data_IF_809528187552
#
_entry.id   IF_809528187552
#
_cell.length_a   1.000
_cell.length_b   1.000
_cell.length_c   1.000
_cell.angle_alpha   90.00
_cell.angle_beta   90.00
_cell.angle_gamma   90.00
#
_symmetry.space_group_name_H-M   'P 1'
#
loop_
_entity.id
_entity.type
_entity.pdbx_description
1 polymer ?
#
# COMPACT_ATOMS: atom_id res chain seq x y z
N UNK A 1 -4.17 1.04 15.65
CA UNK A 1 -4.85 1.36 14.41
C UNK A 1 -6.08 1.47 14.12
N UNK A 2 -5.90 2.38 12.93
CA UNK A 2 -7.18 2.83 12.30
C UNK A 2 -7.31 2.50 10.94
N UNK A 3 -8.51 2.14 10.83
CA UNK A 3 -8.56 1.86 9.01
C UNK A 3 -9.49 2.96 8.61
N UNK A 4 -8.86 3.54 7.67
CA UNK A 4 -10.08 4.26 6.62
C UNK A 4 -10.18 3.77 5.01
N UNK A 5 -11.29 4.07 4.41
CA UNK A 5 -11.68 3.92 3.49
C UNK A 5 -12.07 5.51 2.34
N UNK A 6 -11.26 5.19 1.52
CA UNK A 6 -11.61 6.54 0.57
C UNK A 6 -11.16 6.12 -0.95
N UNK A 7 -11.76 6.54 -1.79
CA UNK A 7 -11.70 6.19 -3.25
C UNK A 7 -11.13 4.46 -3.92
N UNK A 8 -12.11 3.80 -3.34
CA UNK A 8 -11.60 2.40 -4.00
C UNK A 8 -10.11 1.84 -2.93
N UNK A 9 -9.70 2.56 -2.56
CA UNK A 9 -8.21 2.75 -1.73
C UNK A 9 -8.32 2.24 -0.29
N UNK A 10 -7.74 0.82 1.15
CA UNK A 10 -7.79 1.10 1.94
C UNK A 10 -6.53 1.80 2.78
N UNK A 11 -6.79 2.12 3.69
CA UNK A 11 -5.71 2.69 4.66
C UNK A 11 -5.20 2.72 6.01
N UNK A 12 -4.25 2.77 6.81
CA UNK A 12 -4.21 2.47 7.96
C UNK A 12 -3.46 3.44 8.58
N UNK A 13 -3.72 4.29 9.61
CA UNK A 13 -3.13 5.49 10.39
C UNK A 13 -2.97 4.54 11.26
N UNK A 14 -1.59 4.45 11.81
CA UNK A 14 -0.44 3.50 12.93
C UNK A 14 -0.61 4.79 13.89
N UNK A 15 -1.09 4.24 15.41
CA UNK A 15 -1.11 5.14 16.28
C UNK A 15 0.91 5.04 17.04
N UNK A 16 1.35 6.09 17.92
CA UNK A 16 2.06 6.24 18.36
C UNK A 16 3.22 5.22 19.06
N UNK A 17 2.52 4.25 19.35
CA UNK A 17 3.27 2.93 20.22
C UNK A 17 3.28 1.61 18.97
N UNK A 18 2.16 1.91 17.63
CA UNK A 18 2.58 0.92 16.70
C UNK A 18 3.52 0.69 16.21
N UNK A 19 4.36 -0.18 15.25
CA UNK A 19 5.89 -0.47 14.68
C UNK A 19 5.33 -1.21 13.30
N UNK A 20 5.57 -0.53 12.44
CA UNK A 20 5.80 -1.26 11.42
C UNK A 20 6.70 -2.46 11.09
N UNK A 21 6.73 -4.25 10.83
CA UNK A 21 7.50 -4.82 10.71
C UNK A 21 8.30 -4.92 8.97
N UNK A 22 9.38 -4.08 9.29
CA UNK A 22 10.24 -3.92 8.00
C UNK A 22 10.72 -5.42 7.44
N UNK A 23 9.69 -6.60 7.17
CA UNK A 23 10.59 -7.36 6.35
C UNK A 23 9.86 -7.77 5.41
N UNK A 24 10.57 -8.53 4.54
CA UNK A 24 9.91 -9.02 3.06
C UNK A 24 9.03 -9.50 2.53
N UNK A 25 8.50 -10.30 1.89
CA UNK A 25 6.65 -10.79 1.82
C UNK A 25 7.12 -11.55 0.31
N UNK A 26 6.53 -12.41 0.24
CA UNK A 26 6.57 -13.27 -0.84
C UNK A 26 5.02 -12.42 -1.63
N UNK A 27 5.03 -11.63 -2.80
CA UNK A 27 3.64 -11.66 -3.32
C UNK A 27 3.97 -11.81 -4.74
N UNK A 28 3.68 -12.73 -5.61
CA UNK A 28 3.50 -13.30 -6.77
C UNK A 28 4.58 -13.99 -7.36
N UNK A 29 5.77 -13.87 -7.94
CA UNK A 29 6.80 -14.59 -8.21
C UNK A 29 7.86 -13.35 -7.83
N UNK A 30 7.82 -12.28 -6.80
CA UNK A 30 9.14 -11.87 -6.35
C UNK A 30 8.70 -12.14 -4.73
N UNK A 31 10.04 -11.61 -4.18
CA UNK A 31 10.39 -11.18 -2.71
C UNK A 31 10.16 -9.52 -2.76
N UNK A 32 8.98 -9.01 -1.93
CA UNK A 32 9.00 -7.78 -2.56
C UNK A 32 9.85 -7.11 -0.72
N UNK A 33 10.75 -6.35 -0.96
CA UNK A 33 11.79 -5.43 0.25
C UNK A 33 11.01 -4.28 0.41
N UNK A 34 11.14 -4.49 1.98
CA UNK A 34 10.70 -2.95 2.19
C UNK A 34 11.69 -1.69 1.57
N UNK A 35 11.13 -0.24 0.54
CA UNK A 35 11.61 0.20 -0.23
C UNK A 35 11.52 -0.08 -1.63
N UNK A 36 10.85 -1.30 -1.70
CA UNK A 36 10.71 -1.83 -3.30
C UNK A 36 9.34 -0.64 -3.53
N UNK A 37 9.26 -0.48 -4.88
CA UNK A 37 8.13 0.43 -5.34
C UNK A 37 7.53 -0.78 -6.87
N UNK A 38 5.75 -0.38 -6.52
CA UNK A 38 5.30 -1.01 -7.49
C UNK A 38 3.98 -0.12 -8.28
N UNK A 39 3.95 -0.01 -9.04
CA UNK A 39 2.78 0.80 -9.94
C UNK A 39 1.91 0.03 -9.93
N UNK A 40 1.58 -1.57 -10.12
CA UNK A 40 0.35 -2.10 -10.21
C UNK A 40 0.51 -3.18 -9.23
N UNK A 41 -0.70 -3.89 -9.17
CA UNK A 41 -0.82 -5.15 -8.01
C UNK A 41 -2.17 -5.75 -8.74
N UNK A 42 -1.19 -7.13 -9.27
CA UNK A 42 -2.67 -7.91 -9.92
C UNK A 42 -2.55 -7.91 -10.95
N UNK A 43 -3.00 -9.18 -11.85
CA UNK A 43 -3.24 -9.17 -13.56
C UNK A 43 -4.36 -8.42 -13.63
N UNK A 44 -5.50 -8.82 -13.48
CA UNK A 44 -7.05 -8.27 -14.19
C UNK A 44 -7.17 -7.00 -13.72
N UNK A 45 -7.89 -6.35 -14.99
CA UNK A 45 -8.16 -4.47 -14.70
C UNK A 45 -9.40 -4.59 -13.34
N UNK A 46 -10.50 -5.35 -13.48
CA UNK A 46 -11.70 -5.73 -12.59
C UNK A 46 -10.71 -5.73 -10.98
N UNK A 47 -9.88 -6.11 -11.02
CA UNK A 47 -9.20 -7.09 -9.66
C UNK A 47 -7.78 -6.60 -9.30
N UNK A 48 -7.24 -5.60 -9.83
CA UNK A 48 -6.24 -4.92 -9.75
C UNK A 48 -6.30 -3.51 -8.76
N UNK A 49 -4.94 -3.20 -8.20
CA UNK A 49 -4.76 -1.74 -7.92
C UNK A 49 -3.54 -1.11 -8.34
N UNK A 50 -3.93 -0.06 -9.42
CA UNK A 50 -3.34 0.86 -10.21
C UNK A 50 -3.03 2.37 -9.83
N UNK A 51 -1.66 2.17 -9.64
CA UNK A 51 -1.30 3.83 -9.28
C UNK A 51 -1.39 4.56 -10.61
N UNK A 52 -1.91 5.66 -10.35
CA UNK A 52 -2.00 7.12 -11.73
C UNK A 52 -0.77 7.42 -11.99
N UNK A 53 -0.42 7.78 -13.48
CA UNK A 53 0.68 7.79 -13.71
C UNK A 53 1.88 8.40 -13.15
N UNK A 54 2.91 8.47 -13.08
CA UNK A 54 3.86 8.55 -12.48
C UNK A 54 3.87 8.24 -10.77
N UNK A 55 2.87 8.09 -10.63
CA UNK A 55 3.09 7.14 -8.85
C UNK A 55 3.17 6.10 -8.37
N UNK A 56 3.58 5.70 -7.60
CA UNK A 56 4.35 4.15 -7.07
C UNK A 56 3.94 4.18 -5.60
N UNK A 57 3.32 2.86 -5.55
CA UNK A 57 3.47 2.31 -4.22
C UNK A 57 4.49 2.14 -3.54
N UNK A 58 5.09 2.34 -2.01
CA UNK A 58 6.31 1.86 -1.82
C UNK A 58 6.35 0.98 -1.23
N UNK A 59 7.01 -0.30 -0.49
CA UNK A 59 6.45 -0.62 0.08
C UNK A 59 7.45 -0.61 1.71
N UNK A 60 6.69 -0.79 2.51
CA UNK A 60 6.83 -0.28 3.98
C UNK A 60 7.30 -1.70 4.82
N UNK A 61 6.73 -2.58 4.78
CA UNK A 61 7.12 -3.99 5.77
C UNK A 61 5.23 -4.22 5.67
N UNK A 62 5.02 -4.92 7.18
CA UNK A 62 3.54 -5.22 7.54
C UNK A 62 3.58 -4.94 8.70
N UNK A 63 1.57 -4.40 8.87
CA UNK A 63 1.54 -4.94 10.66
C UNK A 63 0.91 -6.27 10.55
N UNK A 64 0.81 -6.79 11.98
CA UNK A 64 -0.49 -7.66 12.41
C UNK A 64 -1.54 -8.01 13.65
N UNK A 65 -2.33 -7.96 13.44
CA UNK A 65 -3.58 -7.75 14.35
C UNK A 65 -4.48 -8.97 14.06
N UNK A 66 -5.48 -8.89 14.74
CA UNK A 66 -5.97 -10.38 15.07
C UNK A 66 -6.77 -10.81 13.77
N UNK A 67 -6.89 -10.14 12.97
CA UNK A 67 -7.39 -10.36 11.81
C UNK A 67 -6.17 -10.92 10.60
N UNK A 68 -5.14 -10.44 11.00
CA UNK A 68 -4.05 -11.40 10.09
C UNK A 68 -3.13 -10.57 9.69
N UNK A 69 -2.31 -10.21 8.51
CA UNK A 69 -1.78 -9.52 8.09
C UNK A 69 -1.45 -8.40 6.98
N UNK A 70 -1.54 -7.31 7.58
CA UNK A 70 -1.53 -5.78 6.40
C UNK A 70 -0.49 -5.37 5.86
N UNK A 71 -0.32 -5.67 4.49
CA UNK A 71 0.75 -5.11 4.31
C UNK A 71 0.58 -3.60 3.87
N UNK A 72 1.56 -2.64 4.09
CA UNK A 72 1.52 -1.06 4.07
C UNK A 72 2.45 -1.12 3.14
N UNK A 73 2.29 0.18 2.50
CA UNK A 73 2.29 0.87 1.67
C UNK A 73 2.71 2.47 1.37
N UNK A 74 3.51 3.37 1.52
CA UNK A 74 3.45 4.54 1.01
C UNK A 74 3.87 4.73 -0.38
N UNK A 75 4.02 6.40 -0.76
CA UNK A 75 4.41 6.15 -1.99
C UNK A 75 5.43 7.24 -2.61
N UNK A 76 5.69 7.11 -3.80
CA UNK A 76 6.92 8.13 -4.35
C UNK A 76 6.68 9.65 -3.96
N UNK A 77 5.75 9.99 -2.94
CA UNK A 77 5.77 11.02 -2.69
C UNK A 77 6.49 11.90 -1.31
N UNK A 78 7.00 12.83 -1.35
CA UNK A 78 7.70 13.47 -0.13
C UNK A 78 7.01 14.36 0.34
N UNK A 79 6.33 14.49 1.40
CA UNK A 79 5.53 15.19 1.97
C UNK A 79 5.80 15.99 3.24
N UNK A 80 5.80 17.13 3.13
CA UNK A 80 6.14 17.75 4.80
C UNK A 80 4.73 16.85 5.29
N UNK A 81 4.14 16.52 5.65
CA UNK A 81 2.91 15.90 6.58
C UNK A 81 4.03 14.42 6.60
N UNK A 82 3.64 14.36 8.64
CA UNK A 82 4.40 13.07 8.86
C UNK A 82 3.23 11.92 9.81
N UNK A 83 1.91 12.32 8.91
CA UNK A 83 1.15 11.50 9.57
C UNK A 83 1.39 9.85 9.16
N UNK A 84 1.25 9.35 9.71
CA UNK A 84 1.51 7.72 9.64
C UNK A 84 0.53 6.79 8.75
N UNK A 85 0.10 7.39 7.61
CA UNK A 85 -0.66 7.10 7.07
C UNK A 85 -0.16 6.20 5.68
N UNK A 86 -0.65 4.74 5.62
CA UNK A 86 -0.28 4.14 4.59
C UNK A 86 -1.36 3.09 3.80
N UNK A 87 -0.94 3.38 2.44
CA UNK A 87 -2.10 1.99 1.91
C UNK A 87 -2.14 1.16 2.62
N UNK A 88 -2.96 0.24 2.67
CA UNK A 88 -2.95 -1.32 3.15
C UNK A 88 -3.86 -2.30 2.65
N UNK A 89 -2.92 -3.47 2.66
CA UNK A 89 -3.86 -4.66 1.79
C UNK A 89 -3.58 -5.73 2.41
N UNK A 90 -4.84 -6.44 2.80
CA UNK A 90 -4.58 -7.54 3.74
C UNK A 90 -4.13 -8.91 3.47
N UNK A 91 -3.00 -9.32 4.26
CA UNK A 91 -2.52 -10.50 3.09
C UNK A 91 -2.79 -12.00 3.67
N UNK A 92 -3.71 -12.00 2.29
CA UNK A 92 -3.95 -14.28 2.93
C UNK A 92 -2.98 -14.79 2.57
N UNK A 93 -2.57 -14.86 1.37
CA UNK A 93 -1.02 -15.81 1.05
C UNK A 93 -0.41 -15.11 -0.11
N UNK A 94 0.68 -15.35 -0.61
CA UNK A 94 1.79 -15.26 -1.79
C UNK A 94 1.21 -14.92 -3.08
N UNK A 95 0.16 -15.26 -3.41
CA UNK A 95 -0.76 -14.84 -4.59
C UNK A 95 -1.83 -13.77 -4.43
N UNK A 96 -2.61 -13.56 -3.16
CA UNK A 96 -4.07 -13.06 -2.49
C UNK A 96 -3.65 -11.87 -1.77
N UNK A 97 -4.39 -11.13 -2.05
CA UNK A 97 -4.55 -9.94 -1.24
C UNK A 97 -6.09 -9.82 -0.98
N UNK A 98 -6.36 -9.10 0.06
CA UNK A 98 -7.73 -7.89 -0.45
C UNK A 98 -7.77 -6.47 -0.32
N UNK A 99 -8.62 -6.05 -0.74
CA UNK A 99 -8.50 -4.64 -0.44
C UNK A 99 -10.09 -4.25 -0.46
N UNK A 100 -10.59 -3.05 -0.13
CA UNK A 100 -12.28 -2.48 0.38
C UNK A 100 -12.13 -2.45 -0.87
N UNK A 101 -12.65 -2.59 -1.78
CA UNK A 101 -13.62 -1.45 -2.54
C UNK A 101 -14.90 -0.72 -2.56
N UNK A 102 -15.72 -1.00 -1.32
CA UNK A 102 -16.85 -0.05 -1.03
C UNK A 102 -17.12 -0.03 0.15
N UNK A 103 -17.63 0.41 1.23
CA UNK A 103 -18.57 0.29 1.83
C UNK A 103 -18.73 -1.19 2.68
N UNK A 104 -19.40 -2.02 1.80
CA UNK A 104 -19.43 -3.29 2.22
C UNK A 104 -19.12 -4.42 1.77
N UNK A 105 -17.92 -4.65 1.17
CA UNK A 105 -17.33 -5.36 0.63
C UNK A 105 -16.03 -5.23 0.42
N UNK A 106 -14.92 -6.42 0.87
CA UNK A 106 -14.00 -6.76 0.12
C UNK A 106 -14.00 -7.59 -0.88
N UNK A 107 -12.85 -7.43 -2.33
CA UNK A 107 -12.41 -8.26 -3.03
C UNK A 107 -10.89 -8.55 -3.04
N UNK A 108 -10.79 -9.55 -3.62
CA UNK A 108 -9.83 -10.44 -3.92
C UNK A 108 -9.09 -9.90 -5.10
N UNK A 109 -7.13 -9.20 -4.68
CA UNK A 109 -6.63 -8.95 -5.71
C UNK A 109 -5.45 -9.99 -5.95
N UNK A 110 -5.59 -10.77 -7.08
CA UNK A 110 -5.03 -11.85 -7.53
C UNK A 110 -3.19 -11.66 -7.97
N UNK A 111 -2.66 -12.32 -7.59
CA UNK A 111 -0.47 -11.93 -7.66
C UNK A 111 -0.09 -12.68 -8.36
N UNK A 112 0.20 -13.23 -9.43
CA UNK A 112 0.72 -13.87 -10.25
C UNK A 112 1.63 -13.95 -10.31
N UNK A 113 2.28 -12.68 -10.89
CA UNK A 113 3.43 -11.60 -11.30
C UNK A 113 3.69 -10.25 -10.83
N UNK A 114 4.58 -9.59 -10.29
CA UNK A 114 5.07 -8.59 -9.69
C UNK A 114 5.96 -7.52 -10.47
N UNK A 115 5.60 -6.54 -10.90
CA UNK A 115 6.79 -5.57 -11.51
C UNK A 115 6.86 -4.89 -10.65
N UNK A 116 8.73 -4.78 -10.18
CA UNK A 116 8.94 -4.29 -8.92
C UNK A 116 9.94 -3.05 -9.57
N UNK A 117 10.16 -2.20 -9.13
CA UNK A 117 11.22 -1.00 -9.03
C UNK A 117 11.81 -0.47 -8.08
N UNK A 118 13.99 -0.69 -7.98
CA UNK A 118 14.02 -0.34 -6.96
C UNK A 118 14.29 1.78 -7.14
N UNK A 119 13.90 1.96 -8.00
CA UNK A 119 14.07 3.33 -8.20
C UNK A 119 13.01 3.97 -8.83
N UNK A 120 12.60 5.19 -8.89
CA UNK A 120 11.52 5.81 -9.59
C UNK A 120 11.67 7.33 -9.39
N UNK A 121 11.38 8.40 -10.07
CA UNK A 121 11.09 9.26 -9.90
C UNK A 121 10.79 10.01 -8.63
N UNK A 122 10.67 10.67 -8.06
CA UNK A 122 10.32 11.47 -6.12
C UNK A 122 9.38 12.78 -7.03
N UNK A 123 8.30 12.38 -6.24
CA UNK A 123 7.19 13.74 -6.93
C UNK A 123 7.04 14.45 -5.11
N UNK A 124 7.37 15.67 -5.44
CA UNK A 124 7.47 16.89 -4.18
C UNK A 124 6.03 17.71 -4.03
N UNK A 125 5.32 17.68 -3.05
CA UNK A 125 4.12 18.32 -2.58
C UNK A 125 4.33 19.21 -1.96
N UNK A 126 4.50 20.49 -2.50
CA UNK A 126 4.39 21.61 -1.45
C UNK A 126 3.07 21.93 -1.15
N UNK A 127 2.95 22.01 0.34
CA UNK A 127 1.28 21.94 1.01
C UNK A 127 1.59 23.87 0.54
N UNK A 128 0.46 24.04 0.06
CA UNK A 128 -0.14 25.49 -0.24
C UNK A 128 -0.64 26.01 1.12
N UNK A 129 -0.09 26.98 1.87
CA UNK A 129 -0.64 27.50 3.10
C UNK A 129 -1.62 28.03 2.53
N UNK A 130 -3.32 27.73 2.62
CA UNK A 130 -4.39 28.23 2.61
C UNK A 130 -4.75 28.42 4.06
N UNK A 131 -4.16 29.70 4.21
CA UNK A 131 -4.82 30.07 5.49
C UNK A 131 -6.37 30.07 5.41
N UNK A 132 -7.16 29.51 6.47
CA UNK A 132 -8.45 29.63 7.01
C UNK A 132 -8.36 30.30 8.64
#
# INVERSE_FOLDING_TARGET
MKYYYYGSANYIELEDDEKIIEKPVELGDKLLVPGDFVKKIGEKERSSFEMQEGYFLKYMGYVESEYGKDLLFGTNVISADTRRFYYSFAYIDKNTLLVQGNQTGFWDIRVEKLEVFKDVEMKYIHRQLSFI
#
